data_IF_491775239804
#
_entry.id   IF_491775239804
#
_cell.length_a   1.000
_cell.length_b   1.000
_cell.length_c   1.000
_cell.angle_alpha   90.00
_cell.angle_beta   90.00
_cell.angle_gamma   90.00
#
_symmetry.space_group_name_H-M   'P 1'
#
loop_
_entity.id
_entity.type
_entity.pdbx_description
1 polymer ?
#
# COMPACT_ATOMS: atom_id res chain seq x y z
N UNK A 1 10.70 -13.93 12.49
CA UNK A 1 10.27 -13.12 12.03
C UNK A 1 8.44 -13.59 11.64
N UNK A 2 7.68 -12.89 11.53
CA UNK A 2 6.32 -12.77 10.72
C UNK A 2 6.30 -13.35 9.59
N UNK A 3 5.81 -14.59 9.11
CA UNK A 3 5.67 -14.88 7.39
C UNK A 3 5.13 -13.94 6.66
N UNK A 4 4.03 -12.89 7.48
CA UNK A 4 3.17 -11.68 7.13
C UNK A 4 3.45 -10.41 7.04
N UNK A 5 3.56 -9.30 6.32
CA UNK A 5 3.60 -7.74 6.45
C UNK A 5 2.26 -7.61 5.94
N UNK A 6 1.77 -6.94 7.09
CA UNK A 6 0.30 -6.04 7.34
C UNK A 6 0.85 -4.25 7.29
N UNK A 7 -0.09 -3.36 6.57
CA UNK A 7 0.44 -2.51 6.53
C UNK A 7 -1.04 -1.61 6.53
N UNK A 8 -1.34 -0.72 7.49
CA UNK A 8 -2.57 0.48 7.17
C UNK A 8 -2.35 1.88 6.60
N UNK A 9 -2.69 1.95 5.88
CA UNK A 9 -2.13 3.70 5.43
C UNK A 9 -3.53 4.82 5.48
N UNK A 10 -2.66 5.48 6.23
CA UNK A 10 -3.86 6.38 7.03
C UNK A 10 -3.88 7.98 6.00
N UNK A 11 -3.46 8.17 5.17
CA UNK A 11 -2.56 9.18 4.53
C UNK A 11 -1.35 9.71 4.70
N UNK A 12 -0.83 10.85 4.58
CA UNK A 12 0.37 11.19 4.48
C UNK A 12 0.89 12.45 4.70
N UNK A 13 -0.22 13.23 4.23
CA UNK A 13 -0.10 14.96 4.90
C UNK A 13 -1.32 15.69 6.05
N UNK A 14 -2.62 14.16 5.73
CA UNK A 14 -2.94 14.72 7.36
C UNK A 14 -4.02 13.08 7.23
N UNK A 15 -4.20 12.79 8.49
CA UNK A 15 -4.75 11.23 8.89
C UNK A 15 -6.40 11.75 7.83
N UNK A 16 -6.46 10.19 7.59
CA UNK A 16 -7.94 9.93 6.65
C UNK A 16 -8.13 11.08 5.28
N UNK A 17 -7.61 11.85 5.01
CA UNK A 17 -7.39 12.43 3.52
C UNK A 17 -6.53 12.43 3.09
N UNK A 18 -5.94 11.58 2.09
CA UNK A 18 -5.23 11.87 1.15
C UNK A 18 -5.23 11.04 0.19
N UNK A 19 -5.00 11.18 -0.93
CA UNK A 19 -5.18 10.42 -2.49
C UNK A 19 -3.47 10.23 -2.63
N UNK A 20 -2.87 9.20 -2.74
CA UNK A 20 -1.91 8.72 -3.13
C UNK A 20 -1.33 8.83 -4.52
N UNK A 21 -0.21 9.76 -5.00
CA UNK A 21 0.59 9.17 -6.18
C UNK A 21 0.42 7.98 -6.02
N UNK A 22 0.75 7.84 -8.18
CA UNK A 22 1.45 6.38 -8.01
C UNK A 22 3.08 6.50 -7.69
N UNK A 23 4.10 7.13 -7.33
CA UNK A 23 5.36 7.27 -6.88
C UNK A 23 5.03 6.83 -5.52
N UNK A 24 4.19 7.67 -4.73
CA UNK A 24 4.12 7.29 -3.26
C UNK A 24 3.73 5.87 -3.09
N UNK A 25 2.67 5.43 -3.68
CA UNK A 25 2.31 3.39 -3.86
C UNK A 25 3.25 2.86 -3.98
N UNK A 26 4.12 3.26 -5.12
CA UNK A 26 5.11 2.38 -5.71
C UNK A 26 6.44 2.65 -4.18
N UNK A 27 6.84 3.32 -4.02
CA UNK A 27 7.54 3.37 -2.56
C UNK A 27 7.36 2.85 -1.85
N UNK A 28 5.73 2.70 -1.23
CA UNK A 28 5.67 1.96 -0.24
C UNK A 28 5.35 0.15 -1.14
N UNK A 29 4.90 0.01 -1.76
CA UNK A 29 5.35 -1.12 -2.65
C UNK A 29 6.62 -1.82 -2.76
N UNK A 30 7.56 -0.97 -2.94
CA UNK A 30 8.62 -1.49 -2.73
C UNK A 30 9.10 -1.81 -1.18
N UNK A 31 9.45 -1.11 -0.26
CA UNK A 31 9.20 -0.99 1.12
C UNK A 31 8.40 -2.41 1.34
N UNK A 32 7.28 -2.66 0.88
CA UNK A 32 6.63 -3.70 1.88
C UNK A 32 7.19 -5.10 0.89
N UNK A 33 7.03 -5.14 -0.06
CA UNK A 33 8.11 -6.77 -0.75
C UNK A 33 9.87 -6.55 -0.13
N UNK A 34 10.40 -5.55 0.02
CA UNK A 34 11.39 -5.49 0.89
C UNK A 34 11.73 -6.28 1.87
N UNK A 35 10.75 -6.34 2.86
CA UNK A 35 10.43 -6.69 4.11
C UNK A 35 10.25 -8.26 3.90
N UNK A 36 10.05 -9.09 3.13
CA UNK A 36 10.62 -10.71 2.68
C UNK A 36 9.75 -11.36 3.10
N UNK A 37 8.10 -10.90 3.50
CA UNK A 37 7.11 -11.60 4.08
C UNK A 37 6.35 -12.57 2.73
N UNK A 38 5.84 -13.90 3.16
CA UNK A 38 4.95 -14.48 2.10
C UNK A 38 3.94 -13.89 1.55
N UNK A 39 3.35 -13.45 2.81
CA UNK A 39 2.51 -12.63 2.39
C UNK A 39 2.20 -11.31 3.01
N UNK A 40 1.51 -9.96 1.97
CA UNK A 40 1.43 -8.95 2.43
C UNK A 40 0.11 -8.53 2.10
N UNK A 41 -0.50 -7.81 3.15
CA UNK A 41 -2.39 -7.05 3.55
C UNK A 41 -1.85 -5.68 3.93
N UNK A 42 -2.73 -5.12 2.62
CA UNK A 42 -2.39 -3.47 2.66
C UNK A 42 -3.74 -2.95 2.93
N UNK A 43 -4.29 -2.50 4.06
CA UNK A 43 -5.63 -2.15 4.38
C UNK A 43 -5.03 -0.42 4.33
N UNK A 44 -6.42 0.43 3.35
CA UNK A 44 -5.85 1.56 3.15
C UNK A 44 -7.79 2.42 3.79
N UNK A 45 -7.50 3.36 4.45
CA UNK A 45 -8.21 4.01 5.61
C UNK A 45 -8.19 5.49 5.11
N UNK A 46 -7.96 5.83 4.04
CA UNK A 46 -7.66 7.26 4.13
C UNK A 46 -9.25 7.50 3.50
N UNK A 47 -10.20 7.61 3.94
CA UNK A 47 -11.78 7.92 3.94
C UNK A 47 -12.06 8.08 2.13
N UNK A 48 -12.62 9.72 1.71
CA UNK A 48 -12.75 9.17 0.52
C UNK A 48 -12.44 9.20 -0.84
N UNK A 49 -11.09 8.26 -0.82
CA UNK A 49 -9.59 8.05 -1.69
C UNK A 49 -9.35 6.39 -1.85
N UNK A 50 -9.82 5.68 -0.22
CA UNK A 50 -9.10 4.29 -0.37
C UNK A 50 -9.59 3.44 -1.26
N UNK A 51 -10.69 3.61 -1.87
CA UNK A 51 -11.01 2.18 -2.59
C UNK A 51 -10.09 2.42 -4.00
N UNK A 52 -9.86 3.78 -4.65
CA UNK A 52 -9.04 3.92 -5.88
C UNK A 52 -7.63 3.68 -5.31
N UNK A 53 -7.17 4.14 -4.09
CA UNK A 53 -5.52 3.93 -3.96
C UNK A 53 -5.61 2.54 -3.79
N UNK A 54 -6.72 1.66 -3.15
CA UNK A 54 -6.18 -0.10 -2.96
C UNK A 54 -6.24 -0.85 -4.41
N UNK A 55 -7.21 0.03 -5.52
CA UNK A 55 -6.84 -0.57 -6.94
C UNK A 55 -5.45 -0.63 -7.66
N UNK A 56 -5.11 0.92 -7.24
CA UNK A 56 -4.19 1.46 -7.40
C UNK A 56 -2.83 0.71 -7.31
N UNK A 57 -3.11 0.44 -5.96
CA UNK A 57 -1.46 -0.79 -5.32
C UNK A 57 -1.48 -2.08 -5.55
N UNK A 58 -2.97 -2.41 -5.76
CA UNK A 58 -3.14 -3.78 -5.92
C UNK A 58 -1.92 -4.34 -7.40
N UNK A 59 -2.44 -3.03 -8.60
CA UNK A 59 -2.05 -2.98 -10.08
C UNK A 59 -0.66 -2.98 -10.06
N UNK A 60 0.07 -2.22 -8.69
CA UNK A 60 1.44 -2.16 -8.98
C UNK A 60 2.16 -2.99 -8.31
N UNK A 61 1.71 -3.45 -7.07
CA UNK A 61 2.15 -4.61 -6.50
C UNK A 61 2.29 -5.99 -7.43
N UNK A 62 1.29 -6.21 -8.26
CA UNK A 62 1.19 -7.26 -9.55
C UNK A 62 2.03 -7.09 -10.07
N UNK A 63 2.17 -6.16 -10.14
CA UNK A 63 3.45 -5.75 -11.91
C UNK A 63 4.84 -6.23 -11.39
N UNK A 64 5.39 -5.86 -9.80
CA UNK A 64 6.13 -6.01 -9.15
C UNK A 64 6.47 -7.74 -8.80
N UNK A 65 5.19 -8.32 -8.51
CA UNK A 65 5.35 -9.67 -8.46
C UNK A 65 5.58 -11.15 -9.16
N UNK A 66 4.73 -10.40 -10.39
CA UNK A 66 4.52 -10.99 -11.55
C UNK A 66 6.21 -11.15 -12.48
#
# INVERSE_FOLDING_TARGET
SSPYVYVRMHGRSFWYVHYYTDEELLEVAKKVIGLGGSKIYVFFNNDHDMLENARRMYAILLKIIS
#
